data_IF_807579817474
#
_entry.id   IF_807579817474
#
_cell.length_a   1.000
_cell.length_b   1.000
_cell.length_c   1.000
_cell.angle_alpha   90.00
_cell.angle_beta   90.00
_cell.angle_gamma   90.00
#
_symmetry.space_group_name_H-M   'P 1'
#
loop_
_entity.id
_entity.type
_entity.pdbx_description
1 polymer ?
#
# COMPACT_ATOMS: atom_id res chain seq x y z
N UNK A 1 85.59 14.71 14.12
CA UNK A 1 84.32 14.33 13.23
C UNK A 1 83.35 13.77 14.69
N UNK A 2 82.87 14.58 15.52
CA UNK A 2 81.37 14.98 15.35
C UNK A 2 80.46 13.78 15.03
N UNK A 3 79.81 13.40 16.60
CA UNK A 3 78.48 13.34 16.69
C UNK A 3 77.76 12.00 16.31
N UNK A 4 76.59 11.48 16.64
CA UNK A 4 75.61 11.34 17.80
C UNK A 4 75.10 10.48 17.71
N UNK A 5 74.34 9.64 18.35
CA UNK A 5 73.23 8.98 18.45
C UNK A 5 71.96 9.22 18.22
N UNK A 6 71.16 8.40 17.62
CA UNK A 6 69.78 8.69 17.73
C UNK A 6 69.07 7.63 17.18
N UNK A 7 68.16 7.80 18.52
CA UNK A 7 67.32 6.49 18.80
C UNK A 7 65.89 7.19 17.95
N UNK A 8 64.45 5.98 18.11
CA UNK A 8 63.47 6.06 17.83
C UNK A 8 62.75 5.79 16.46
N UNK A 9 61.81 5.03 16.64
CA UNK A 9 60.27 5.38 15.85
C UNK A 9 59.76 4.07 16.22
N UNK A 10 59.11 4.19 17.59
CA UNK A 10 58.32 3.27 18.01
C UNK A 10 56.82 3.53 17.33
N UNK A 11 56.25 2.43 16.23
CA UNK A 11 55.05 2.47 15.55
C UNK A 11 54.19 1.88 16.20
N UNK A 12 53.24 2.82 16.64
CA UNK A 12 52.05 2.94 17.05
C UNK A 12 51.04 2.15 16.47
N UNK A 13 50.94 0.95 16.36
CA UNK A 13 49.82 0.22 15.75
C UNK A 13 48.28 0.54 16.75
N UNK A 14 47.57 1.34 16.42
CA UNK A 14 46.64 2.08 16.69
C UNK A 14 45.35 1.24 16.15
N UNK A 15 45.36 0.05 17.10
CA UNK A 15 44.03 -1.14 16.85
C UNK A 15 42.93 -0.57 17.28
N UNK A 16 42.65 0.56 16.56
CA UNK A 16 40.93 0.71 16.22
C UNK A 16 39.74 -0.25 15.65
N UNK A 17 39.65 -0.32 17.02
CA UNK A 17 38.58 -1.54 17.35
C UNK A 17 37.06 -1.20 16.59
N UNK A 18 37.07 -1.85 15.13
CA UNK A 18 35.44 -1.33 14.65
C UNK A 18 34.31 -1.70 15.75
N UNK A 19 33.62 -0.79 16.83
CA UNK A 19 32.79 -0.59 16.96
C UNK A 19 31.67 -0.99 15.78
N UNK A 20 31.13 -2.22 15.66
CA UNK A 20 29.95 -2.25 15.04
C UNK A 20 28.57 -2.61 15.51
N UNK A 21 28.21 -0.94 15.00
CA UNK A 21 26.46 -0.59 15.68
C UNK A 21 25.99 -1.17 15.24
N UNK A 22 25.15 -2.41 15.26
CA UNK A 22 24.09 -3.32 15.12
C UNK A 22 22.61 -2.51 15.43
N UNK A 23 22.30 -1.42 14.49
CA UNK A 23 21.16 -0.77 14.63
C UNK A 23 20.26 -1.61 13.92
N UNK A 24 19.03 -2.53 14.91
CA UNK A 24 18.23 -3.65 14.74
C UNK A 24 17.24 -2.38 14.66
N UNK A 25 16.60 -2.24 13.65
CA UNK A 25 15.00 -1.24 13.57
C UNK A 25 14.28 -2.13 13.68
N UNK A 26 13.79 -1.80 15.13
CA UNK A 26 12.45 -2.52 15.58
C UNK A 26 11.35 -1.85 14.75
N UNK A 27 10.90 -2.83 13.45
CA UNK A 27 10.11 -1.98 12.84
C UNK A 27 8.43 -2.19 13.88
N UNK A 28 7.95 -1.40 14.29
CA UNK A 28 7.18 -1.00 14.83
C UNK A 28 5.79 -1.74 13.94
N UNK A 29 4.57 -2.83 14.56
CA UNK A 29 3.22 -2.97 13.78
C UNK A 29 2.65 -2.07 13.35
N UNK A 30 2.50 -1.34 11.89
CA UNK A 30 1.22 -0.15 11.83
C UNK A 30 0.51 -0.77 11.98
N UNK A 31 -0.70 -0.11 12.39
CA UNK A 31 -1.74 -0.88 12.66
C UNK A 31 -2.64 -0.79 11.47
N UNK A 32 -3.06 -1.91 11.12
CA UNK A 32 -3.86 -2.17 9.66
C UNK A 32 -5.14 -1.29 9.91
N UNK A 33 -4.93 -0.80 8.55
CA UNK A 33 -6.37 -0.31 8.71
C UNK A 33 -7.49 -1.40 8.45
N UNK A 34 -8.85 -0.80 8.98
CA UNK A 34 -9.59 -0.78 9.48
C UNK A 34 -10.84 -0.49 8.62
N UNK A 35 -11.26 -0.98 7.83
CA UNK A 35 -12.01 -0.73 6.74
C UNK A 35 -13.72 -1.42 7.36
N UNK A 36 -14.52 -0.77 6.96
CA UNK A 36 -16.26 -0.52 7.59
C UNK A 36 -17.08 -0.65 6.28
N UNK A 37 -18.15 -0.66 6.34
CA UNK A 37 -19.43 -0.20 5.26
C UNK A 37 -19.37 0.65 5.83
N UNK A 38 -20.25 2.07 5.03
CA UNK A 38 -20.66 3.52 5.19
C UNK A 38 -22.06 2.69 5.26
N UNK A 39 -22.65 2.67 6.51
CA UNK A 39 -23.91 3.00 6.51
C UNK A 39 -24.76 4.49 5.68
N UNK A 40 -25.21 3.74 4.86
CA UNK A 40 -26.25 4.66 3.87
C UNK A 40 -27.34 4.78 3.71
N UNK A 41 -28.44 5.93 3.58
CA UNK A 41 -29.65 5.81 4.38
C UNK A 41 -30.63 5.14 3.09
N UNK A 42 -31.84 4.67 3.33
CA UNK A 42 -32.45 4.08 2.00
C UNK A 42 -32.97 5.13 1.17
N UNK A 43 -32.92 4.89 -0.18
CA UNK A 43 -33.37 3.69 -0.88
C UNK A 43 -31.59 3.34 -1.60
N UNK A 44 -30.95 3.30 -1.16
CA UNK A 44 -29.29 3.38 -1.15
C UNK A 44 -28.75 3.44 -2.51
N UNK A 45 -29.59 4.19 -2.91
CA UNK A 45 -29.15 4.79 -4.60
C UNK A 45 -28.11 6.27 -4.91
N UNK A 46 -27.14 6.40 -3.61
CA UNK A 46 -26.25 7.19 -3.53
C UNK A 46 -25.30 6.92 -4.61
N UNK A 47 -24.62 7.77 -5.06
CA UNK A 47 -23.67 8.05 -6.02
C UNK A 47 -22.42 8.15 -5.51
N UNK A 48 -20.85 7.72 -5.94
CA UNK A 48 -19.40 8.58 -5.53
C UNK A 48 -19.44 9.82 -5.70
N UNK A 49 -18.84 10.56 -4.96
CA UNK A 49 -18.72 11.91 -5.62
C UNK A 49 -17.36 12.22 -5.94
N UNK A 50 -17.37 12.94 -6.87
CA UNK A 50 -15.79 13.17 -7.77
C UNK A 50 -14.72 12.89 -7.07
N UNK A 51 -14.36 13.09 -5.90
CA UNK A 51 -13.47 12.85 -5.27
C UNK A 51 -13.05 11.14 -4.96
N UNK A 52 -13.78 10.17 -4.97
CA UNK A 52 -13.95 9.02 -5.13
C UNK A 52 -13.87 8.37 -6.56
N UNK A 53 -14.53 8.81 -7.37
CA UNK A 53 -14.76 8.45 -9.02
C UNK A 53 -15.23 9.59 -9.82
N UNK A 54 -14.69 9.62 -10.64
CA UNK A 54 -13.54 8.87 -11.50
C UNK A 54 -12.03 9.29 -11.26
N UNK A 55 -12.47 10.08 -9.91
CA UNK A 55 -10.56 11.17 -10.22
C UNK A 55 -10.19 9.93 -8.59
N UNK A 56 -8.74 10.02 -8.42
CA UNK A 56 -8.06 9.69 -7.21
C UNK A 56 -8.04 8.25 -7.71
N UNK A 57 -8.07 7.08 -8.46
CA UNK A 57 -8.44 5.36 -8.89
C UNK A 57 -7.12 5.16 -8.76
N UNK A 58 -6.04 4.18 -7.91
CA UNK A 58 -5.41 3.84 -7.96
C UNK A 58 -5.38 2.71 -9.42
N UNK A 59 -6.36 1.77 -8.68
CA UNK A 59 -6.51 0.61 -10.01
C UNK A 59 -8.43 0.40 -9.82
N UNK A 60 -8.73 -0.22 -11.07
CA UNK A 60 -9.80 -0.53 -11.71
C UNK A 60 -9.80 -2.02 -12.00
N UNK A 61 -10.74 -2.35 -11.79
CA UNK A 61 -11.45 -4.18 -12.13
C UNK A 61 -12.58 -4.31 -12.41
N UNK A 62 -12.76 -5.31 -13.24
CA UNK A 62 -14.20 -5.49 -13.47
C UNK A 62 -14.59 -7.29 -13.65
N UNK A 63 -15.69 -7.78 -13.28
CA UNK A 63 -16.20 -8.98 -14.08
C UNK A 63 -17.45 -9.21 -14.04
N UNK A 64 -17.93 -10.31 -15.18
CA UNK A 64 -18.97 -10.60 -15.36
C UNK A 64 -19.85 -10.74 -14.37
N UNK A 65 -21.68 -10.42 -14.98
CA UNK A 65 -22.05 -9.81 -13.76
C UNK A 65 -22.44 -11.42 -13.56
N UNK A 66 -22.74 -12.96 -13.69
CA UNK A 66 -23.18 -13.73 -13.03
C UNK A 66 -21.81 -14.44 -11.96
N UNK A 67 -20.64 -13.97 -12.09
CA UNK A 67 -19.36 -14.39 -11.40
C UNK A 67 -19.63 -14.43 -10.18
N UNK A 68 -20.37 -13.04 -9.77
CA UNK A 68 -20.19 -12.61 -8.32
C UNK A 68 -21.88 -11.92 -8.03
N UNK A 69 -21.71 -11.73 -6.60
CA UNK A 69 -23.05 -11.35 -5.83
C UNK A 69 -22.17 -9.86 -5.56
N UNK A 70 -23.23 -8.75 -4.71
CA UNK A 70 -22.56 -8.01 -4.44
C UNK A 70 -21.81 -7.44 -3.24
N UNK A 71 -22.26 -8.93 -2.27
CA UNK A 71 -20.97 -8.96 -1.18
C UNK A 71 -19.53 -9.58 -1.46
N UNK A 72 -19.93 -10.63 -2.48
CA UNK A 72 -18.51 -11.34 -2.92
C UNK A 72 -17.44 -10.32 -3.88
N UNK A 73 -18.32 -9.68 -4.44
CA UNK A 73 -17.66 -8.37 -5.68
C UNK A 73 -17.34 -7.50 -4.52
N UNK A 74 -17.86 -6.75 -3.69
CA UNK A 74 -16.95 -5.93 -2.71
C UNK A 74 -16.17 -6.35 -1.77
N UNK A 75 -16.07 -7.63 -1.55
CA UNK A 75 -15.12 -8.40 -0.72
C UNK A 75 -13.69 -8.66 -1.30
N UNK A 76 -14.17 -8.70 -2.91
CA UNK A 76 -13.15 -9.11 -3.89
C UNK A 76 -12.01 -7.74 -4.26
N UNK A 77 -12.87 -6.60 -4.45
CA UNK A 77 -12.11 -5.34 -4.59
C UNK A 77 -11.46 -4.74 -3.23
N UNK A 78 -12.38 -5.00 -2.07
CA UNK A 78 -11.79 -4.80 -0.71
C UNK A 78 -10.54 -5.19 -0.53
N UNK A 79 -10.30 -6.90 -1.00
CA UNK A 79 -8.65 -7.14 -0.49
C UNK A 79 -7.73 -6.88 -1.95
N UNK A 80 -8.26 -6.66 -2.77
CA UNK A 80 -7.46 -6.24 -3.76
C UNK A 80 -6.64 -4.24 -3.47
N UNK A 81 -8.04 -3.31 -2.53
CA UNK A 81 -7.33 -1.79 -2.05
C UNK A 81 -6.38 -3.08 -0.84
N UNK A 82 -6.77 -3.63 -0.03
CA UNK A 82 -6.00 -3.91 1.02
C UNK A 82 -4.03 -4.40 0.78
N UNK A 83 -3.95 -4.80 -0.71
CA UNK A 83 -2.56 -5.09 -1.53
C UNK A 83 -1.86 -3.16 -1.27
N UNK A 84 -2.48 -2.48 -1.84
CA UNK A 84 -2.07 -0.99 -1.79
C UNK A 84 -1.79 -0.24 -0.37
N UNK A 85 -0.98 -0.07 -0.04
CA UNK A 85 -0.34 0.77 1.08
C UNK A 85 -1.26 2.23 1.06
N UNK A 86 -1.40 2.81 0.19
CA UNK A 86 -1.51 4.13 -0.38
C UNK A 86 -3.32 4.20 -0.44
N UNK A 87 -4.28 2.81 -0.54
CA UNK A 87 -5.20 2.56 -0.49
C UNK A 87 -6.06 2.91 1.02
N UNK A 88 -7.27 3.82 1.14
CA UNK A 88 -8.29 3.93 2.23
C UNK A 88 -9.30 3.54 1.72
N UNK A 89 -9.72 3.71 0.51
CA UNK A 89 -11.43 3.04 0.17
C UNK A 89 -12.04 2.98 -0.92
N UNK A 90 -12.77 1.56 -1.08
CA UNK A 90 -13.05 1.42 -2.60
C UNK A 90 -14.24 1.40 -2.67
N UNK A 91 -14.49 1.24 -3.58
CA UNK A 91 -16.47 1.72 -4.15
C UNK A 91 -16.77 0.56 -5.26
N UNK A 92 -17.72 -0.22 -5.55
CA UNK A 92 -17.91 -1.01 -6.11
C UNK A 92 -19.53 -0.89 -6.63
N UNK A 93 -19.98 -1.47 -8.12
CA UNK A 93 -21.26 -1.13 -8.18
C UNK A 93 -21.40 -1.85 -9.50
N UNK A 94 -22.58 -2.46 -10.09
CA UNK A 94 -23.28 -2.88 -11.35
C UNK A 94 -23.40 -2.13 -11.95
N UNK A 95 -22.82 -1.91 -13.43
CA UNK A 95 -23.62 -1.37 -14.30
C UNK A 95 -23.99 -2.02 -15.90
N UNK A 96 -24.50 -1.43 -16.83
CA UNK A 96 -24.35 -1.92 -18.20
C UNK A 96 -22.98 -1.07 -18.81
N UNK A 97 -22.17 -1.53 -19.17
CA UNK A 97 -21.31 -0.84 -19.92
C UNK A 97 -22.19 -0.32 -21.53
N UNK A 98 -20.79 1.05 -22.37
CA UNK A 98 -21.24 1.44 -23.36
C UNK A 98 -21.09 0.20 -24.36
N UNK A 99 -20.33 -0.86 -24.66
CA UNK A 99 -20.20 -2.23 -25.37
C UNK A 99 -21.30 -2.52 -26.29
N UNK A 100 -21.30 -3.10 -27.00
CA UNK A 100 -22.34 -3.93 -27.78
C UNK A 100 -22.14 -5.89 -27.71
N UNK A 101 -22.79 -6.32 -27.14
CA UNK A 101 -24.06 -6.18 -26.34
C UNK A 101 -24.02 -5.34 -25.41
N UNK A 102 -25.38 -4.68 -25.02
CA UNK A 102 -25.33 -3.84 -23.83
C UNK A 102 -25.36 -5.14 -22.27
N UNK A 103 -24.15 -5.43 -22.12
CA UNK A 103 -24.41 -6.72 -21.01
C UNK A 103 -24.01 -5.91 -19.46
N UNK A 104 -24.77 -6.41 -18.25
CA UNK A 104 -24.20 -6.23 -16.75
C UNK A 104 -23.37 -6.71 -16.80
N UNK A 105 -22.13 -5.64 -15.84
CA UNK A 105 -21.07 -6.32 -15.35
C UNK A 105 -20.68 -5.51 -14.18
N UNK A 106 -19.57 -6.32 -13.35
CA UNK A 106 -19.31 -5.58 -11.74
C UNK A 106 -18.00 -4.77 -12.08
N UNK A 107 -18.26 -3.46 -11.42
CA UNK A 107 -17.10 -2.81 -11.33
C UNK A 107 -16.34 -2.19 -10.15
N UNK A 108 -14.85 -1.59 -10.02
CA UNK A 108 -14.42 -0.94 -8.76
C UNK A 108 -13.29 -1.40 -8.42
#
# INVERSE_FOLDING_TARGET
>A
MLTQLCLGKMRIQIICSQLLLVVSAVAAPTPRATFALVPLEDPQNWVAGNSLFPSNIIAGYHADYDAYDSESWSNYVLEKCKAFAQCTSSETFSGINSGTPKIRYWFG
#
